data_IF_758500241931
#
_entry.id   IF_758500241931
#
_cell.length_a   1.000
_cell.length_b   1.000
_cell.length_c   1.000
_cell.angle_alpha   90.00
_cell.angle_beta   90.00
_cell.angle_gamma   90.00
#
_symmetry.space_group_name_H-M   'P 1'
#
loop_
_entity.id
_entity.type
_entity.pdbx_description
1 polymer ?
#
# COMPACT_ATOMS: atom_id res chain seq x y z
N UNK A 1 18.65 15.51 7.67
CA UNK A 1 16.71 15.53 7.49
C UNK A 1 16.98 15.52 5.44
N UNK A 2 15.70 15.85 5.48
CA UNK A 2 15.41 15.21 4.13
C UNK A 2 15.23 16.50 3.47
N UNK A 3 15.34 17.47 2.70
CA UNK A 3 15.47 18.36 2.25
C UNK A 3 13.71 18.78 1.68
N UNK A 4 12.79 20.31 2.24
CA UNK A 4 11.14 19.71 2.51
C UNK A 4 10.65 19.73 1.14
N UNK A 5 11.34 20.06 0.15
CA UNK A 5 10.56 19.93 -1.24
C UNK A 5 11.06 18.26 -1.41
N UNK A 6 11.93 17.57 -1.18
CA UNK A 6 11.94 15.97 -1.47
C UNK A 6 11.05 15.43 -0.32
N UNK A 7 10.61 16.09 0.79
CA UNK A 7 9.88 15.28 2.05
C UNK A 7 8.30 15.62 1.44
N UNK A 8 7.73 16.31 1.13
CA UNK A 8 6.70 17.37 0.93
C UNK A 8 6.14 16.34 -0.84
N UNK A 9 7.21 16.11 -1.58
CA UNK A 9 6.85 15.06 -2.51
C UNK A 9 6.90 14.01 -2.01
N UNK A 10 7.66 13.37 -1.50
CA UNK A 10 7.50 12.02 -0.72
C UNK A 10 6.06 11.78 0.05
N UNK A 11 5.56 12.86 0.89
CA UNK A 11 4.29 13.01 1.38
C UNK A 11 3.28 12.63 0.16
N UNK A 12 3.07 13.78 -0.49
CA UNK A 12 2.07 13.66 -1.86
C UNK A 12 1.76 11.86 -2.28
N UNK A 13 3.18 11.55 -3.06
CA UNK A 13 3.66 10.41 -3.25
C UNK A 13 3.07 9.30 -2.42
N UNK A 14 3.60 9.25 -1.19
CA UNK A 14 2.54 8.33 -0.02
C UNK A 14 0.77 8.54 0.01
N UNK A 15 0.61 9.72 -0.04
CA UNK A 15 -0.61 9.89 0.14
C UNK A 15 -1.28 9.08 -1.28
N UNK A 16 -0.93 9.46 -3.05
CA UNK A 16 -1.52 8.89 -4.04
C UNK A 16 -1.39 7.31 -4.15
N UNK A 17 -0.18 6.57 -3.12
CA UNK A 17 0.22 5.32 -3.04
C UNK A 17 -1.05 4.78 -2.13
N UNK A 18 -1.46 5.17 -1.13
CA UNK A 18 -2.29 4.99 -0.40
C UNK A 18 -3.86 4.81 -0.36
N UNK A 19 -4.17 6.28 -1.48
CA UNK A 19 -5.13 6.24 -2.00
C UNK A 19 -6.00 5.21 -3.09
N UNK A 20 -4.47 4.78 -3.51
CA UNK A 20 -4.93 3.74 -4.47
C UNK A 20 -5.16 2.56 -4.27
N UNK A 21 -6.24 1.32 -4.30
CA UNK A 21 -6.22 0.56 -3.90
C UNK A 21 -5.62 -0.52 -4.05
N UNK A 22 -5.15 -1.22 -3.11
CA UNK A 22 -4.14 -2.67 -2.64
C UNK A 22 -4.39 -3.66 -1.74
N UNK A 23 -3.58 -4.59 -1.79
CA UNK A 23 -4.02 -5.66 -0.87
C UNK A 23 -4.83 -4.85 0.33
N UNK A 24 -3.91 -4.21 1.36
CA UNK A 24 -3.66 -3.73 3.05
C UNK A 24 -5.39 -3.05 2.81
N UNK A 25 -5.69 -2.29 1.76
CA UNK A 25 -6.93 -1.39 1.94
C UNK A 25 -7.75 -2.24 1.99
N UNK A 26 -7.82 -3.23 1.13
CA UNK A 26 -9.03 -4.39 0.68
C UNK A 26 -8.86 -5.15 1.61
N UNK A 27 -7.97 -5.72 2.44
CA UNK A 27 -7.86 -6.35 3.56
C UNK A 27 -8.73 -5.80 4.86
N UNK A 28 -8.30 -4.32 5.39
CA UNK A 28 -9.21 -3.58 6.10
C UNK A 28 -10.08 -3.73 5.74
N UNK A 29 -10.62 -2.89 4.37
CA UNK A 29 -12.14 -2.62 4.44
C UNK A 29 -12.98 -4.39 3.98
N UNK A 30 -12.97 -5.12 4.07
CA UNK A 30 -13.51 -6.13 4.39
C UNK A 30 -13.52 -6.74 5.47
N UNK A 31 -12.78 -6.60 6.54
CA UNK A 31 -12.50 -6.90 7.82
C UNK A 31 -13.61 -5.84 8.61
N UNK A 32 -13.25 -4.74 7.86
CA UNK A 32 -14.43 -3.61 8.38
C UNK A 32 -16.00 -3.96 8.37
N UNK A 33 -16.13 -3.93 7.10
CA UNK A 33 -17.45 -4.21 6.61
C UNK A 33 -18.31 -5.94 7.36
N UNK A 34 -17.40 -6.64 7.25
CA UNK A 34 -18.07 -8.45 7.63
C UNK A 34 -17.63 -8.19 9.06
N UNK A 35 -16.92 -7.81 9.67
CA UNK A 35 -16.49 -7.99 11.25
C UNK A 35 -16.43 -6.71 12.30
N UNK A 36 -17.22 -5.74 11.87
CA UNK A 36 -17.19 -4.30 12.39
C UNK A 36 -15.86 -3.44 12.33
N UNK A 37 -15.74 -2.39 12.50
CA UNK A 37 -14.98 -1.43 12.77
C UNK A 37 -13.22 -1.56 13.87
N UNK A 38 -14.00 -2.35 14.28
CA UNK A 38 -12.83 -2.99 15.59
C UNK A 38 -11.54 -3.70 14.89
N UNK A 39 -12.99 -4.92 14.11
CA UNK A 39 -11.82 -5.88 13.63
C UNK A 39 -11.15 -5.24 12.42
N UNK A 40 -11.38 -4.18 11.79
CA UNK A 40 -10.41 -3.06 10.69
C UNK A 40 -9.12 -2.50 11.58
N UNK A 41 -9.45 -2.04 12.61
CA UNK A 41 -8.41 -1.39 13.65
C UNK A 41 -7.52 -2.34 14.01
N UNK A 42 -7.90 -3.37 14.41
CA UNK A 42 -7.04 -4.27 14.99
C UNK A 42 -6.39 -5.18 13.95
N UNK A 43 -6.95 -5.09 12.70
CA UNK A 43 -6.05 -5.59 11.59
C UNK A 43 -4.90 -4.49 10.98
N UNK A 44 -5.10 -2.84 10.79
CA UNK A 44 -4.37 -2.13 10.92
C UNK A 44 -3.47 -1.82 11.78
N UNK A 45 -3.50 -2.25 13.01
CA UNK A 45 -2.44 -2.09 13.74
C UNK A 45 -1.33 -3.11 13.16
N UNK A 46 -1.85 -4.55 12.80
CA UNK A 46 -0.97 -5.74 12.04
C UNK A 46 -0.02 -4.59 10.69
N UNK A 47 -0.92 -3.80 10.07
CA UNK A 47 -0.78 -3.43 8.86
C UNK A 47 0.34 -2.34 9.32
N UNK A 48 0.54 -1.41 10.42
CA UNK A 48 1.11 -0.54 10.73
C UNK A 48 2.38 -1.31 11.01
N UNK A 49 2.61 -2.54 11.74
CA UNK A 49 3.53 -3.42 12.43
C UNK A 49 4.74 -3.32 10.89
N UNK A 50 3.67 -3.98 9.91
CA UNK A 50 4.44 -4.61 8.81
C UNK A 50 5.04 -2.99 7.91
N UNK A 51 4.42 -1.99 7.99
CA UNK A 51 4.99 -0.43 7.66
C UNK A 51 6.58 -0.62 8.33
N UNK A 52 6.27 -0.65 9.27
CA UNK A 52 7.98 -0.36 10.98
C UNK A 52 8.69 -0.93 10.23
N UNK A 53 8.53 -2.46 10.28
CA UNK A 53 9.09 -3.13 9.49
C UNK A 53 10.01 -2.93 8.13
N UNK A 54 9.38 -2.34 6.98
CA UNK A 54 10.00 -1.94 6.02
C UNK A 54 10.64 -0.88 6.37
N UNK A 55 10.38 0.44 7.05
CA UNK A 55 11.26 1.51 7.90
C UNK A 55 12.28 0.92 8.18
N UNK A 56 12.50 0.17 9.12
CA UNK A 56 13.98 -0.36 9.66
C UNK A 56 14.35 -1.06 8.60
N UNK A 57 14.37 -1.72 7.60
CA UNK A 57 15.08 -2.88 6.90
C UNK A 57 15.61 -1.21 5.68
N UNK A 58 14.88 -0.31 5.24
CA UNK A 58 15.59 0.58 4.82
C UNK A 58 16.57 1.88 5.36
N UNK A 59 16.10 1.93 6.51
CA UNK A 59 17.18 2.50 7.55
C UNK A 59 18.35 2.09 7.18
N UNK A 60 17.91 0.61 7.94
CA UNK A 60 19.34 -0.18 8.11
C UNK A 60 20.68 -0.97 6.97
N UNK A 61 19.92 0.05 5.71
CA UNK A 61 20.75 -0.27 4.69
C UNK A 61 20.03 -2.36 3.68
N UNK A 62 19.09 -2.24 4.68
CA UNK A 62 18.54 -3.80 3.59
C UNK A 62 18.63 -3.26 2.11
N UNK A 63 17.96 -2.51 1.71
CA UNK A 63 17.85 -1.35 0.49
C UNK A 63 18.97 -1.93 -0.62
N UNK A 64 19.81 -0.80 0.14
CA UNK A 64 21.32 -0.84 -0.42
C UNK A 64 21.73 -2.04 -0.62
N UNK A 65 21.54 -3.31 -0.20
CA UNK A 65 22.22 -4.44 0.04
C UNK A 65 21.16 -5.52 -1.32
N UNK A 66 19.71 -4.93 -1.27
CA UNK A 66 18.98 -5.74 -2.15
C UNK A 66 19.42 -4.75 -3.51
N UNK A 67 19.74 -3.97 -3.94
CA UNK A 67 20.35 -3.03 -4.66
C UNK A 67 21.99 -2.81 -5.32
N UNK A 68 22.67 -3.62 -4.33
CA UNK A 68 24.03 -4.09 -4.71
C UNK A 68 23.82 -5.73 -5.57
N UNK A 69 22.66 -6.55 -5.11
CA UNK A 69 22.75 -7.59 -5.96
C UNK A 69 22.30 -7.41 -7.67
N UNK A 70 22.99 -8.00 -8.07
CA UNK A 70 22.64 -7.83 -9.56
C UNK A 70 21.56 -8.73 -9.84
N UNK A 71 20.47 -7.40 -11.15
CA UNK A 71 19.15 -8.13 -11.16
C UNK A 71 17.81 -8.48 -9.94
N UNK A 72 18.41 -8.29 -9.01
CA UNK A 72 17.17 -8.35 -7.83
C UNK A 72 16.74 -6.92 -7.73
N UNK A 73 16.73 -5.74 -7.77
CA UNK A 73 16.10 -4.33 -8.58
C UNK A 73 15.01 -5.04 -9.62
N UNK A 74 15.77 -4.98 -10.85
CA UNK A 74 14.63 -5.28 -11.71
C UNK A 74 14.06 -6.34 -11.39
N UNK A 75 14.17 -7.92 -10.78
CA UNK A 75 13.54 -8.89 -10.42
C UNK A 75 11.74 -8.25 -10.00
N UNK A 76 12.24 -7.28 -8.92
CA UNK A 76 11.31 -6.75 -7.73
C UNK A 76 10.76 -5.73 -8.73
N UNK A 77 10.97 -4.61 -9.70
CA UNK A 77 10.90 -3.96 -10.36
C UNK A 77 9.72 -4.93 -11.14
N UNK A 78 10.05 -5.56 -11.73
CA UNK A 78 9.08 -6.30 -12.54
C UNK A 78 8.23 -7.50 -12.05
N UNK A 79 8.47 -7.99 -11.21
CA UNK A 79 7.49 -9.01 -10.30
C UNK A 79 6.27 -7.86 -9.98
N UNK A 80 6.73 -6.87 -9.24
CA UNK A 80 5.80 -5.66 -8.73
C UNK A 80 4.88 -5.02 -10.13
N UNK A 81 5.77 -4.68 -10.79
CA UNK A 81 4.58 -4.51 -12.10
C UNK A 81 4.29 -5.32 -12.64
N UNK A 82 4.47 -6.84 -12.74
CA UNK A 82 3.32 -7.55 -13.15
C UNK A 82 2.10 -8.05 -12.18
N UNK A 83 1.91 -7.79 -11.03
CA UNK A 83 1.33 -7.97 -10.19
C UNK A 83 0.41 -6.73 -9.84
N UNK A 84 0.96 -5.86 -10.07
CA UNK A 84 -0.37 -4.43 -10.33
C UNK A 84 -1.17 -4.49 -11.53
N UNK A 85 -0.30 -4.94 -12.69
CA UNK A 85 -1.14 -5.58 -13.70
C UNK A 85 -2.32 -6.43 -13.77
N UNK A 86 -2.05 -7.73 -12.99
CA UNK A 86 -2.92 -8.84 -12.71
C UNK A 86 -3.82 -7.95 -11.50
N UNK A 87 -3.63 -7.27 -10.94
CA UNK A 87 -4.66 -6.68 -9.48
C UNK A 87 -5.89 -5.57 -10.53
N UNK A 88 -4.93 -4.96 -11.42
CA UNK A 88 -5.42 -3.82 -12.20
C UNK A 88 -6.59 -4.82 -12.82
N UNK A 89 -6.46 -5.81 -13.61
CA UNK A 89 -7.33 -6.85 -14.64
C UNK A 89 -8.11 -7.49 -13.31
N UNK A 90 -7.73 -7.83 -12.39
CA UNK A 90 -9.06 -8.62 -11.29
C UNK A 90 -9.82 -7.82 -11.21
N UNK A 91 -9.48 -6.37 -11.29
CA UNK A 91 -10.56 -4.78 -10.70
C UNK A 91 -11.41 -4.80 -12.46
N UNK A 92 -11.36 -4.79 -12.92
CA UNK A 92 -11.88 -4.52 -14.11
C UNK A 92 -12.62 -5.55 -14.69
N UNK A 93 -12.05 -6.80 -15.17
CA UNK A 93 -12.44 -7.81 -15.90
C UNK A 93 -13.89 -7.95 -15.78
N UNK A 94 -14.84 -9.05 -16.30
CA UNK A 94 -16.38 -9.01 -16.24
C UNK A 94 -16.64 -10.03 -14.83
N UNK A 95 -17.40 -9.33 -14.07
CA UNK A 95 -17.56 -10.36 -12.77
C UNK A 95 -16.70 -9.62 -11.84
N UNK A 96 -15.51 -9.01 -11.77
CA UNK A 96 -14.52 -8.45 -11.04
C UNK A 96 -15.73 -7.80 -9.94
N UNK A 97 -15.46 -7.71 -8.68
CA UNK A 97 -15.27 -8.00 -7.20
C UNK A 97 -15.15 -5.90 -6.86
N UNK A 98 -16.08 -5.36 -6.11
CA UNK A 98 -15.25 -4.19 -5.17
C UNK A 98 -15.02 -4.78 -4.39
N UNK A 99 -14.07 -4.19 -3.35
CA UNK A 99 -13.25 -4.42 -2.20
C UNK A 99 -14.74 -4.18 -1.19
N UNK A 100 -15.75 -2.82 -1.57
CA UNK A 100 -16.70 -2.54 -0.25
C UNK A 100 -17.88 -3.73 -0.62
N UNK A 101 -18.12 -4.84 -1.67
CA UNK A 101 -18.65 -5.70 -1.69
C UNK A 101 -19.19 -6.52 -0.24
N UNK A 102 -20.31 -6.60 0.37
CA UNK A 102 -20.86 -7.03 1.51
C UNK A 102 -20.47 -8.90 1.22
N UNK A 103 -19.58 -9.36 2.70
CA UNK A 103 -19.43 -10.48 2.41
C UNK A 103 -19.58 -11.12 4.03
N UNK A 104 -20.66 -12.31 4.22
CA UNK A 104 -20.39 -12.78 5.57
C UNK A 104 -19.34 -13.76 5.75
N UNK A 105 -18.05 -13.37 6.96
CA UNK A 105 -17.26 -14.12 7.47
C UNK A 105 -17.30 -14.18 9.02
N UNK A 106 -17.02 -15.06 8.74
CA UNK A 106 -16.55 -15.84 10.52
C UNK A 106 -15.91 -14.77 11.39
N UNK A 107 -16.21 -14.68 12.59
CA UNK A 107 -15.13 -13.77 13.45
C UNK A 107 -14.04 -14.56 13.81
N UNK A 108 -13.39 -13.68 13.39
CA UNK A 108 -11.64 -14.02 13.44
C UNK A 108 -11.27 -13.32 15.38
N UNK A 109 -10.52 -13.96 15.46
CA UNK A 109 -9.88 -13.56 16.96
C UNK A 109 -8.78 -12.21 16.31
N UNK A 110 -8.84 -11.32 17.67
CA UNK A 110 -8.10 -10.16 17.52
C UNK A 110 -6.54 -10.39 17.27
N UNK A 111 -6.02 -11.28 17.63
CA UNK A 111 -4.52 -11.72 17.42
C UNK A 111 -4.70 -12.49 15.79
N UNK A 112 -5.46 -12.84 15.69
CA UNK A 112 -5.49 -13.53 14.32
C UNK A 112 -5.13 -12.11 13.52
N UNK A 113 -6.66 -11.37 13.33
CA UNK A 113 -7.07 -10.57 12.84
C UNK A 113 -5.13 -9.13 12.70
N UNK A 114 -4.85 -9.12 14.00
CA UNK A 114 -3.16 -8.59 13.94
C UNK A 114 -2.32 -9.30 12.32
N UNK A 115 -2.14 -10.64 13.08
CA UNK A 115 -1.42 -11.77 12.04
C UNK A 115 -1.74 -11.21 10.45
N UNK A 116 -2.69 -11.42 10.16
CA UNK A 116 -3.32 -11.28 9.12
C UNK A 116 -2.85 -10.14 8.46
N UNK A 117 -3.28 -9.10 9.37
CA UNK A 117 -2.70 -7.55 8.80
C UNK A 117 -1.70 -7.60 8.81
N UNK A 118 -0.74 -7.72 9.75
CA UNK A 118 0.87 -7.48 9.35
C UNK A 118 1.50 -8.77 7.78
N UNK A 119 0.83 -9.76 7.90
CA UNK A 119 1.61 -10.23 6.47
C UNK A 119 1.18 -10.30 5.32
N UNK A 120 -0.10 -9.65 5.21
CA UNK A 120 -0.63 -8.85 3.92
C UNK A 120 -0.21 -7.55 3.92
N UNK A 121 0.34 -6.82 4.84
CA UNK A 121 1.57 -5.55 4.48
C UNK A 121 2.97 -6.38 4.46
N UNK A 122 3.42 -7.47 4.71
CA UNK A 122 4.71 -7.52 4.69
C UNK A 122 5.27 -8.33 2.93
N UNK A 123 3.91 -8.82 2.84
CA UNK A 123 3.61 -10.02 1.58
C UNK A 123 3.10 -9.25 0.68
N UNK A 124 2.87 -7.39 0.60
CA UNK A 124 2.17 -6.52 -0.48
C UNK A 124 3.58 -6.12 -1.73
N UNK A 125 3.75 -6.32 -2.49
CA UNK A 125 4.31 -5.95 -3.49
C UNK A 125 4.47 -4.40 -3.78
N UNK A 126 3.26 -3.50 -3.53
CA UNK A 126 3.18 -2.36 -3.51
C UNK A 126 3.90 -1.85 -2.74
N UNK A 127 3.71 -2.70 -1.54
CA UNK A 127 4.91 -1.81 -0.35
C UNK A 127 6.36 -2.15 -0.35
N UNK A 128 6.77 -3.35 -0.87
CA UNK A 128 8.19 -3.51 -0.85
C UNK A 128 8.21 -2.83 -2.12
N UNK A 129 8.02 -2.17 -3.47
CA UNK A 129 8.15 -1.37 -4.36
C UNK A 129 8.05 0.28 -3.86
N UNK A 130 7.46 0.21 -2.64
CA UNK A 130 7.47 1.82 -2.36
C UNK A 130 8.73 1.89 -1.37
N UNK A 131 9.24 0.85 -0.61
CA UNK A 131 9.92 1.19 0.13
C UNK A 131 11.85 0.54 -0.46
N UNK A 132 11.51 0.09 -1.31
CA UNK A 132 12.96 -0.53 -2.08
C UNK A 132 13.08 0.45 -3.27
N UNK A 133 12.36 1.28 -3.86
CA UNK A 133 12.81 1.53 -5.41
C UNK A 133 11.84 3.08 -4.87
N UNK A 134 11.01 3.90 -4.39
CA UNK A 134 10.84 5.09 -4.32
C UNK A 134 11.44 5.53 -3.12
N UNK A 135 11.56 5.38 -1.70
CA UNK A 135 12.05 5.76 -1.07
C UNK A 135 13.53 5.99 -1.27
N UNK A 136 14.22 5.54 -1.64
CA UNK A 136 15.89 5.88 -1.84
C UNK A 136 15.69 7.13 -2.66
N UNK A 137 15.20 7.34 -3.67
CA UNK A 137 15.05 8.26 -4.37
C UNK A 137 14.91 9.59 -4.17
N UNK A 138 14.21 9.47 -2.46
CA UNK A 138 13.81 10.89 -1.92
C UNK A 138 15.07 11.34 -0.70
N UNK A 139 16.63 10.52 -0.79
CA UNK A 139 17.36 10.10 -0.27
C UNK A 139 18.57 11.00 -0.78
N UNK A 140 18.99 11.96 -0.31
CA UNK A 140 20.62 12.47 -0.31
C UNK A 140 21.03 12.29 0.46
N UNK A 141 22.74 11.69 0.10
CA UNK A 141 23.68 11.10 0.86
C UNK A 141 24.24 12.78 1.67
N UNK A 142 24.54 13.60 0.17
CA UNK A 142 24.92 15.00 0.21
C UNK A 142 24.73 15.74 1.65
N UNK A 143 23.10 15.59 1.73
CA UNK A 143 22.31 16.51 2.62
C UNK A 143 22.10 15.76 3.70
N UNK A 144 23.14 15.01 4.37
CA UNK A 144 22.84 14.43 5.88
C UNK A 144 22.74 12.37 6.03
N UNK A 145 22.62 12.22 7.20
CA UNK A 145 22.75 10.76 7.66
C UNK A 145 21.18 9.81 6.68
N UNK A 146 21.79 9.49 5.56
CA UNK A 146 20.78 8.04 4.75
C UNK A 146 19.91 7.63 5.64
N UNK A 147 20.55 7.09 6.99
CA UNK A 147 19.51 6.37 7.81
C UNK A 147 18.65 7.16 9.01
N UNK A 148 19.02 8.52 9.09
CA UNK A 148 17.84 9.26 9.54
C UNK A 148 16.86 9.73 8.55
N UNK A 149 17.03 10.27 7.08
CA UNK A 149 16.10 10.39 6.34
C UNK A 149 15.68 9.37 5.65
N UNK A 150 15.76 8.20 5.65
CA UNK A 150 14.91 6.90 5.69
C UNK A 150 14.02 6.94 7.05
N UNK A 151 14.40 7.07 8.06
CA UNK A 151 13.47 7.34 9.31
C UNK A 151 12.33 8.53 9.22
N UNK A 152 13.08 9.33 8.97
CA UNK A 152 11.68 10.68 8.55
C UNK A 152 11.16 10.44 7.56
N UNK A 153 11.38 9.76 6.45
CA UNK A 153 10.75 9.12 4.94
C UNK A 153 9.32 8.41 5.41
N UNK A 154 10.36 7.21 6.28
CA UNK A 154 9.01 6.16 6.07
C UNK A 154 8.48 6.06 7.52
N UNK A 155 8.71 7.17 8.44
CA UNK A 155 7.62 7.75 9.17
C UNK A 155 6.42 8.26 8.41
N UNK A 156 6.87 9.63 7.93
CA UNK A 156 6.07 10.54 7.30
C UNK A 156 4.82 9.13 5.97
N UNK A 157 5.90 8.32 5.48
CA UNK A 157 4.66 7.17 4.95
C UNK A 157 3.69 6.62 5.68
N UNK A 158 4.24 5.94 7.17
CA UNK A 158 3.39 5.22 7.88
C UNK A 158 2.43 6.36 8.40
N UNK A 159 2.46 7.54 9.03
CA UNK A 159 1.43 8.15 9.40
C UNK A 159 0.46 8.51 8.65
N UNK A 160 0.72 8.95 6.88
CA UNK A 160 -0.27 9.11 5.75
C UNK A 160 -0.94 7.62 5.88
N UNK A 161 -0.21 6.58 5.33
CA UNK A 161 -0.84 5.20 5.21
C UNK A 161 -1.69 4.95 6.24
N UNK A 162 -1.63 4.91 7.59
CA UNK A 162 -1.93 4.91 8.76
C UNK A 162 -3.39 5.51 8.73
N UNK A 163 -3.58 7.04 9.11
CA UNK A 163 -4.19 7.60 8.96
C UNK A 163 -5.45 7.80 8.04
N UNK A 164 -4.95 7.33 6.88
CA UNK A 164 -5.71 7.22 5.44
C UNK A 164 -6.39 5.84 5.72
N UNK A 165 -5.47 4.82 6.04
CA UNK A 165 -6.20 3.71 6.10
C UNK A 165 -7.56 3.10 7.14
N UNK A 166 -6.96 3.95 8.22
CA UNK A 166 -7.98 4.05 9.53
C UNK A 166 -9.40 4.72 9.34
N UNK A 167 -9.27 5.88 8.70
CA UNK A 167 -10.34 6.62 7.99
C UNK A 167 -11.59 5.81 7.04
N UNK A 168 -10.53 4.95 6.52
CA UNK A 168 -11.28 4.09 5.16
C UNK A 168 -11.99 2.91 6.20
N UNK A 169 -11.34 1.93 7.07
CA UNK A 169 -11.50 1.26 7.88
C UNK A 169 -12.92 1.48 8.53
N UNK A 170 -13.16 2.90 9.27
CA UNK A 170 -13.73 3.25 9.84
C UNK A 170 -15.13 3.91 9.32
N UNK A 171 -14.97 3.99 7.55
CA UNK A 171 -16.08 4.43 6.97
C UNK A 171 -16.52 3.54 6.10
N UNK A 172 -15.99 2.52 6.05
CA UNK A 172 -16.07 0.99 5.17
C UNK A 172 -17.41 0.60 5.44
N UNK A 173 -17.97 0.86 6.37
CA UNK A 173 -19.63 0.37 6.20
C UNK A 173 -20.53 1.45 5.68
N UNK A 174 -20.53 2.30 5.92
CA UNK A 174 -20.95 3.40 5.09
C UNK A 174 -20.90 3.84 3.84
N UNK A 175 -19.21 3.76 2.91
CA UNK A 175 -19.73 3.23 2.21
C UNK A 175 -20.08 2.26 1.07
N UNK A 176 -20.00 0.88 1.98
CA UNK A 176 -20.43 -0.28 1.67
C UNK A 176 -21.91 0.01 1.24
N UNK A 177 -22.59 0.68 2.24
CA UNK A 177 -23.89 0.63 1.90
C UNK A 177 -24.60 1.88 0.66
N UNK A 178 -23.85 2.46 0.25
CA UNK A 178 -23.97 3.55 -0.74
C UNK A 178 -23.69 2.85 -1.50
N UNK A 179 -22.27 2.17 -2.02
CA UNK A 179 -22.20 1.92 -2.92
C UNK A 179 -22.92 0.26 -3.82
N UNK A 180 -23.89 -0.29 -2.39
CA UNK A 180 -24.67 -1.55 -2.81
C UNK A 180 -25.95 -0.83 -3.44
N UNK A 181 -26.28 0.44 -3.60
CA UNK A 181 -27.66 1.35 -3.77
C UNK A 181 -27.12 1.65 -4.97
N UNK A 182 -25.99 1.64 -5.17
CA UNK A 182 -25.95 2.43 -6.86
C UNK A 182 -24.85 1.75 -7.59
N UNK A 183 -25.12 0.76 -8.77
CA UNK A 183 -24.26 -0.03 -9.35
C UNK A 183 -23.17 0.57 -10.16
N UNK A 184 -23.69 1.77 -10.65
CA UNK A 184 -22.93 2.49 -11.77
C UNK A 184 -21.05 3.40 -10.85
N UNK A 185 -21.53 3.59 -9.71
CA UNK A 185 -20.58 3.98 -8.68
C UNK A 185 -19.69 2.77 -8.87
N UNK A 186 -19.77 1.85 -8.53
CA UNK A 186 -18.95 0.30 -8.74
C UNK A 186 -18.40 0.24 -9.52
N UNK A 187 -18.86 0.47 -10.76
CA UNK A 187 -17.86 0.48 -12.09
C UNK A 187 -17.43 1.24 -12.31
N UNK A 188 -17.40 2.23 -12.02
CA UNK A 188 -16.58 3.80 -12.34
C UNK A 188 -15.59 3.48 -11.33
N UNK A 189 -15.71 3.06 -9.87
CA UNK A 189 -14.80 2.81 -8.70
C UNK A 189 -13.68 1.74 -9.64
N UNK A 190 -14.18 0.59 -9.56
CA UNK A 190 -13.37 -0.69 -10.49
C UNK A 190 -12.63 -0.16 -11.66
N UNK A 191 -13.00 0.92 -12.35
CA UNK A 191 -12.33 1.14 -13.44
C UNK A 191 -11.19 2.15 -13.31
N UNK A 192 -11.78 2.62 -12.03
CA UNK A 192 -10.74 4.04 -12.13
C UNK A 192 -9.54 3.52 -11.50
N UNK A 193 -9.58 2.23 -10.59
CA UNK A 193 -8.74 1.62 -9.59
C UNK A 193 -7.70 1.11 -10.58
N UNK A 194 -8.13 0.17 -11.79
CA UNK A 194 -7.87 -0.74 -12.28
C UNK A 194 -6.98 0.07 -13.79
N UNK A 195 -7.38 1.16 -13.80
CA UNK A 195 -6.53 2.45 -14.65
C UNK A 195 -5.62 3.05 -13.64
N UNK A 196 -5.71 3.17 -12.39
CA UNK A 196 -4.15 3.23 -11.89
C UNK A 196 -3.37 2.85 -11.52
N UNK A 197 -3.76 1.40 -11.43
CA UNK A 197 -2.83 0.23 -10.84
C UNK A 197 -2.69 0.24 -12.23
N UNK A 198 -2.89 0.04 -13.46
CA UNK A 198 -1.92 -0.23 -14.48
C UNK A 198 -0.95 1.09 -15.26
N UNK A 199 -1.63 2.55 -14.54
CA UNK A 199 -0.68 3.24 -15.11
C UNK A 199 0.63 3.10 -13.97
N UNK A 200 0.53 2.91 -13.13
CA UNK A 200 1.37 2.83 -11.81
C UNK A 200 2.33 1.17 -12.53
N UNK A 201 1.70 0.14 -12.75
CA UNK A 201 2.49 -0.68 -13.45
C UNK A 201 3.75 -0.23 -14.57
N UNK A 202 2.64 0.53 -15.39
CA UNK A 202 3.61 0.70 -16.69
C UNK A 202 4.55 1.91 -16.22
N UNK A 203 4.36 3.05 -15.78
CA UNK A 203 5.39 4.21 -14.52
C UNK A 203 6.68 2.98 -14.53
N UNK A 204 6.42 1.81 -13.27
CA UNK A 204 7.09 0.69 -13.01
C UNK A 204 8.30 0.65 -13.98
N UNK A 205 7.82 -0.39 -14.97
CA UNK A 205 8.40 -0.81 -16.60
C UNK A 205 9.14 0.10 -17.30
N UNK A 206 8.30 1.34 -17.27
CA UNK A 206 9.81 2.14 -18.18
C UNK A 206 10.83 3.18 -17.33
N UNK A 207 10.45 3.12 -16.02
CA UNK A 207 11.70 3.50 -14.78
C UNK A 207 12.83 2.49 -15.11
N UNK A 208 13.98 3.87 -15.97
CA UNK A 208 15.29 2.63 -16.04
C UNK A 208 15.62 2.96 -14.86
N UNK A 209 16.95 1.97 -14.20
CA UNK A 209 17.68 1.62 -13.57
C UNK A 209 18.80 2.85 -13.56
N UNK A 210 18.49 4.01 -12.52
CA UNK A 210 19.21 5.24 -12.49
C UNK A 210 20.80 4.76 -11.68
#
# INVERSE_FOLDING_TARGET
MPEIHNWLAFALISLGMVLTPGPNMVYLISRSICQGRGAGLISLGGVALGFVFYMLCAALGITALVMAIPYAYDALRIGGALYLLYLAWQAVKPGGRSPFELRQLPQDSPRKLFAMGFLTNLLNPKIAVMYLSLLPQFIDPAHGSVFSQSLVLGFTQIVVSVSVNAAIAMLAGSIAGFLASRPSWVQMQRWLMGTVLAGLALRMLTEARK
#
